data_IF_235521219393
#
_entry.id   IF_235521219393
#
_cell.length_a   1.000
_cell.length_b   1.000
_cell.length_c   1.000
_cell.angle_alpha   90.00
_cell.angle_beta   90.00
_cell.angle_gamma   90.00
#
_symmetry.space_group_name_H-M   'P 1'
#
loop_
_entity.id
_entity.type
_entity.pdbx_description
1 polymer ?
#
# COMPACT_ATOMS: atom_id res chain seq x y z
N UNK A 1 -20.98 0.45 16.17
CA UNK A 1 -20.57 1.28 16.92
C UNK A 1 -21.08 2.45 16.49
N UNK A 2 -20.94 3.87 16.90
CA UNK A 2 -20.79 5.15 16.81
C UNK A 2 -19.56 5.81 17.72
N UNK A 3 -18.77 6.90 16.77
CA UNK A 3 -17.99 7.49 17.22
C UNK A 3 -18.51 8.76 17.60
N UNK A 4 -17.53 9.62 18.87
CA UNK A 4 -18.24 10.84 18.81
C UNK A 4 -18.31 11.84 18.02
N UNK A 5 -17.32 11.92 16.83
CA UNK A 5 -17.13 12.63 15.77
C UNK A 5 -17.52 11.88 14.57
N UNK A 6 -18.04 10.83 14.63
CA UNK A 6 -19.08 10.09 13.15
C UNK A 6 -19.97 9.53 13.44
N UNK A 7 -21.42 10.02 12.64
CA UNK A 7 -22.48 9.07 12.47
C UNK A 7 -22.30 7.63 11.41
N UNK A 8 -21.39 7.88 10.62
CA UNK A 8 -21.07 6.32 10.05
C UNK A 8 -21.13 5.49 10.89
N UNK A 9 -21.58 4.10 10.37
CA UNK A 9 -20.85 2.76 11.05
C UNK A 9 -19.77 2.55 10.77
N UNK A 10 -18.69 2.43 11.66
CA UNK A 10 -17.31 1.97 11.52
C UNK A 10 -16.93 0.62 11.91
N UNK A 11 -15.76 -0.15 11.46
CA UNK A 11 -15.40 -1.10 12.30
C UNK A 11 -14.83 -0.44 13.53
N UNK A 12 -14.38 -1.83 14.13
CA UNK A 12 -13.60 -1.44 15.43
C UNK A 12 -12.49 -0.18 15.68
N UNK A 13 -11.76 0.29 16.74
CA UNK A 13 -11.03 0.90 16.73
C UNK A 13 -9.99 -0.06 16.28
N UNK A 14 -9.54 -1.12 16.63
CA UNK A 14 -8.25 -1.78 16.39
C UNK A 14 -8.06 -2.16 14.76
N UNK A 15 -9.17 -2.32 14.42
CA UNK A 15 -9.18 -3.11 13.12
C UNK A 15 -8.74 -1.45 12.33
N UNK A 16 -9.68 -0.58 12.57
CA UNK A 16 -9.13 0.52 11.49
C UNK A 16 -7.99 1.69 12.35
N UNK A 17 -7.29 1.21 13.06
CA UNK A 17 -6.19 1.66 13.65
C UNK A 17 -4.72 1.02 12.62
N UNK A 18 -5.18 -0.52 12.35
CA UNK A 18 -4.27 -0.99 11.64
C UNK A 18 -4.18 -0.92 10.10
N UNK A 19 -5.98 -0.49 9.43
CA UNK A 19 -5.92 -0.11 7.94
C UNK A 19 -4.80 0.92 8.37
N UNK A 20 -4.62 2.38 9.16
CA UNK A 20 -4.26 3.63 9.27
C UNK A 20 -2.96 3.21 9.13
N UNK A 21 -2.29 2.06 9.83
CA UNK A 21 -0.89 1.50 10.03
C UNK A 21 -0.52 1.38 8.44
N UNK A 22 -1.73 0.18 7.81
CA UNK A 22 -0.97 0.06 6.60
C UNK A 22 -0.84 0.98 5.50
N UNK A 23 -1.89 1.75 5.31
CA UNK A 23 -1.51 3.41 4.84
C UNK A 23 -0.44 3.77 5.48
N UNK A 24 0.14 4.23 5.86
CA UNK A 24 0.97 4.82 7.04
C UNK A 24 2.23 4.39 6.31
N UNK A 25 2.53 2.74 6.32
CA UNK A 25 3.63 2.08 6.21
C UNK A 25 3.85 2.31 4.73
N UNK A 26 2.65 1.94 3.73
CA UNK A 26 2.94 2.40 2.11
C UNK A 26 3.38 3.80 2.03
N UNK A 27 2.91 4.84 2.55
CA UNK A 27 3.32 6.25 2.27
C UNK A 27 4.72 6.50 2.32
N UNK A 28 5.32 5.83 3.51
CA UNK A 28 6.43 5.92 4.35
C UNK A 28 7.64 5.38 3.24
N UNK A 29 7.06 4.19 3.04
CA UNK A 29 7.90 3.47 1.32
C UNK A 29 7.79 4.13 -0.32
N UNK A 30 6.62 4.52 -0.17
CA UNK A 30 6.79 5.54 -1.44
C UNK A 30 7.34 6.45 -1.70
N UNK A 31 7.83 7.62 -0.30
CA UNK A 31 8.64 8.42 -0.25
C UNK A 31 9.95 7.93 -0.35
N UNK A 32 10.29 6.69 -0.14
CA UNK A 32 11.47 6.10 0.18
C UNK A 32 12.09 5.21 -1.11
N UNK A 33 11.03 4.55 -1.98
CA UNK A 33 11.18 5.04 -3.21
C UNK A 33 11.45 6.19 -4.42
N UNK A 34 10.85 6.86 -4.24
CA UNK A 34 11.34 7.99 -5.18
C UNK A 34 12.57 8.75 -4.41
N UNK A 35 13.18 8.96 -3.56
CA UNK A 35 14.30 8.75 -2.65
C UNK A 35 15.44 7.99 -3.51
N UNK A 36 15.23 7.15 -3.82
CA UNK A 36 16.32 6.09 -4.20
C UNK A 36 16.33 6.30 -5.76
N UNK A 37 15.03 6.84 -6.54
CA UNK A 37 15.21 7.15 -8.09
C UNK A 37 15.91 8.37 -8.03
N UNK A 38 15.64 9.47 -6.98
CA UNK A 38 16.39 10.52 -6.94
C UNK A 38 18.14 10.28 -6.90
N UNK A 39 18.33 9.03 -5.87
CA UNK A 39 19.40 9.15 -6.15
C UNK A 39 20.47 8.28 -6.71
N UNK A 40 19.80 7.55 -8.09
CA UNK A 40 20.42 7.30 -9.42
C UNK A 40 19.75 7.85 -10.39
N UNK A 41 19.31 8.74 -10.57
CA UNK A 41 18.98 10.06 -11.33
C UNK A 41 20.27 10.91 -11.49
N UNK A 42 21.24 10.21 -12.79
CA UNK A 42 22.14 11.13 -12.64
C UNK A 42 22.14 12.53 -13.45
N UNK A 43 20.93 12.48 -14.54
CA UNK A 43 20.72 13.29 -15.58
C UNK A 43 19.62 14.98 -14.72
N UNK A 44 19.40 14.45 -13.54
CA UNK A 44 18.65 15.78 -12.67
C UNK A 44 17.50 15.76 -13.03
N UNK A 45 16.70 15.10 -14.50
CA UNK A 45 15.41 15.11 -14.86
C UNK A 45 14.28 15.11 -14.18
N UNK A 46 14.15 14.73 -13.26
CA UNK A 46 13.04 14.22 -12.36
C UNK A 46 13.62 15.25 -10.77
N UNK A 47 12.54 15.62 -10.01
CA UNK A 47 12.65 16.23 -9.39
C UNK A 47 11.97 16.02 -7.72
N UNK A 48 11.91 15.90 -6.68
CA UNK A 48 11.20 15.54 -5.54
C UNK A 48 9.44 15.75 -5.84
N UNK A 49 9.64 17.28 -5.78
CA UNK A 49 8.02 17.53 -6.56
C UNK A 49 7.68 17.11 -7.35
N UNK A 50 8.33 16.24 -8.82
CA UNK A 50 7.88 16.19 -9.78
C UNK A 50 7.49 14.84 -9.67
N UNK A 51 8.34 13.84 -8.56
CA UNK A 51 7.89 12.62 -8.69
C UNK A 51 6.74 12.47 -7.68
N UNK A 52 6.83 13.12 -6.26
CA UNK A 52 5.20 13.26 -5.84
C UNK A 52 3.91 13.64 -6.22
N UNK A 53 3.74 14.38 -7.41
CA UNK A 53 3.01 14.97 -8.52
C UNK A 53 2.51 13.42 -8.96
N UNK A 54 3.03 12.50 -8.90
CA UNK A 54 2.47 11.14 -9.64
C UNK A 54 1.76 10.40 -8.59
N UNK A 55 0.94 9.75 -9.37
CA UNK A 55 0.09 9.11 -8.01
C UNK A 55 1.14 7.74 -8.49
N UNK A 56 0.78 6.69 -7.32
CA UNK A 56 2.40 5.64 -6.97
C UNK A 56 2.23 5.27 -8.43
N UNK A 57 1.57 4.17 -8.77
CA UNK A 57 1.72 3.46 -10.26
C UNK A 57 2.42 4.07 -11.13
N UNK A 58 2.65 5.35 -11.67
CA UNK A 58 3.11 5.96 -12.55
C UNK A 58 4.81 6.32 -12.24
N UNK A 59 5.20 5.78 -11.21
CA UNK A 59 6.33 5.71 -10.52
C UNK A 59 7.05 4.64 -11.33
N UNK A 60 6.46 3.33 -11.63
CA UNK A 60 7.29 2.60 -12.24
C UNK A 60 8.17 2.24 -13.38
N UNK A 61 7.45 3.50 -14.25
CA UNK A 61 8.51 4.01 -15.03
C UNK A 61 9.76 4.28 -14.78
N UNK A 62 9.55 5.22 -13.74
CA UNK A 62 11.23 6.01 -12.73
C UNK A 62 11.51 4.92 -12.20
N UNK A 63 11.18 3.95 -12.00
CA UNK A 63 11.81 2.71 -11.06
C UNK A 63 12.38 2.24 -12.00
N UNK A 64 12.43 1.45 -13.52
CA UNK A 64 12.59 0.92 -13.87
C UNK A 64 13.99 1.71 -15.03
N UNK A 65 13.86 3.24 -15.31
CA UNK A 65 15.54 3.73 -15.30
C UNK A 65 16.20 3.70 -14.66
N UNK A 66 15.84 3.95 -13.21
CA UNK A 66 16.83 4.08 -12.34
C UNK A 66 16.96 2.96 -11.75
N UNK A 67 16.08 2.34 -10.62
CA UNK A 67 16.52 1.53 -10.10
C UNK A 67 16.70 0.07 -10.64
N UNK A 68 16.29 -0.19 -11.40
CA UNK A 68 16.13 -1.56 -12.03
C UNK A 68 17.05 -1.77 -12.90
N UNK A 69 17.34 -0.51 -13.93
CA UNK A 69 18.56 0.03 -14.84
C UNK A 69 19.97 -0.73 -13.79
N UNK A 70 20.24 -0.40 -12.57
CA UNK A 70 20.95 -0.71 -11.98
C UNK A 70 21.11 -1.64 -11.33
N UNK A 71 19.84 -2.69 -10.92
CA UNK A 71 19.52 -3.22 -10.48
C UNK A 71 18.93 -4.69 -11.32
N UNK A 72 18.13 -5.46 -10.94
CA UNK A 72 17.09 -5.89 -11.35
C UNK A 72 15.57 -5.15 -11.05
N UNK A 73 14.51 -6.30 -11.28
CA UNK A 73 13.42 -6.17 -11.51
C UNK A 73 12.58 -6.63 -10.35
N UNK A 74 13.07 -7.00 -9.45
CA UNK A 74 12.10 -7.42 -8.03
C UNK A 74 11.76 -6.38 -7.27
N UNK A 75 12.37 -4.65 -7.61
CA UNK A 75 12.02 -3.94 -6.79
C UNK A 75 10.86 -3.16 -7.45
N UNK A 76 10.80 -3.48 -8.73
CA UNK A 76 9.86 -2.87 -9.48
C UNK A 76 8.25 -4.04 -9.62
N UNK A 77 8.84 -5.12 -9.56
CA UNK A 77 7.14 -6.02 -9.77
C UNK A 77 6.98 -5.74 -8.40
N UNK A 78 7.26 -6.01 -6.76
CA UNK A 78 7.01 -5.65 -5.52
C UNK A 78 6.10 -4.56 -5.73
N UNK A 79 6.90 -3.19 -5.85
CA UNK A 79 6.45 -2.21 -5.51
C UNK A 79 4.82 -2.03 -6.32
N UNK A 80 5.10 -2.53 -8.20
CA UNK A 80 3.79 -2.90 -8.64
C UNK A 80 2.71 -3.65 -7.74
N UNK A 81 3.02 -4.45 -7.28
CA UNK A 81 1.87 -5.43 -6.54
C UNK A 81 1.39 -4.55 -5.15
N UNK A 82 2.31 -3.58 -4.16
CA UNK A 82 1.81 -2.97 -3.45
C UNK A 82 1.03 -2.07 -4.00
N UNK A 83 1.17 -1.16 -4.72
CA UNK A 83 0.56 -0.24 -5.69
C UNK A 83 -1.20 -0.85 -5.86
N UNK A 84 -1.14 -2.13 -6.68
CA UNK A 84 -2.02 -2.46 -7.06
C UNK A 84 -2.96 -3.42 -5.57
N UNK A 85 -2.57 -3.99 -4.67
CA UNK A 85 -2.93 -4.16 -3.48
C UNK A 85 -3.42 -2.76 -2.51
N UNK A 86 -2.72 -1.74 -2.51
CA UNK A 86 -2.93 -0.77 -1.61
C UNK A 86 -4.43 0.25 -2.44
N UNK A 87 -4.28 -0.16 -3.63
CA UNK A 87 -5.40 0.42 -4.35
C UNK A 87 -6.66 -0.60 -4.26
N UNK A 88 -7.19 -1.61 -3.78
CA UNK A 88 -8.10 -2.11 -3.27
C UNK A 88 -8.52 -2.05 -1.94
N UNK A 89 -7.34 -1.73 -1.18
CA UNK A 89 -7.86 -1.06 0.38
C UNK A 89 -8.08 0.31 0.02
N UNK A 90 -7.58 1.27 -0.56
CA UNK A 90 -8.52 2.52 -0.65
C UNK A 90 -9.64 2.35 -1.48
N UNK A 91 -9.91 1.76 -2.71
CA UNK A 91 -11.35 1.73 -2.88
C UNK A 91 -11.79 0.44 -2.62
N UNK A 92 -11.98 0.00 -1.43
CA UNK A 92 -12.79 -0.85 -0.51
C UNK A 92 -13.89 -0.20 0.03
N UNK A 93 -14.87 -1.09 0.00
CA UNK A 93 -16.10 -0.78 0.88
C UNK A 93 -16.81 -1.41 1.72
N UNK A 94 -17.24 -1.04 3.03
CA UNK A 94 -17.71 -1.33 4.22
C UNK A 94 -18.60 -2.58 3.77
N UNK A 95 -18.96 -2.99 5.01
CA UNK A 95 -19.82 -4.59 4.84
C UNK A 95 -20.13 -4.98 5.91
N UNK A 96 -21.20 -5.59 6.39
CA UNK A 96 -21.18 -6.49 7.97
C UNK A 96 -21.05 -7.75 7.50
N UNK A 97 -19.92 -8.51 8.06
CA UNK A 97 -20.04 -10.01 7.61
C UNK A 97 -19.67 -10.60 8.57
N UNK A 98 -20.71 -11.83 9.63
CA UNK A 98 -20.75 -12.50 10.35
C UNK A 98 -20.40 -13.88 10.21
N UNK A 99 -20.15 -14.53 9.46
CA UNK A 99 -19.00 -15.88 9.10
C UNK A 99 -18.19 -16.03 9.11
N UNK A 100 -17.06 -15.00 9.57
CA UNK A 100 -15.62 -15.15 10.09
C UNK A 100 -15.89 -14.15 11.10
N UNK A 101 -14.77 -14.72 12.21
CA UNK A 101 -14.48 -14.36 13.21
C UNK A 101 -13.81 -12.99 13.43
N UNK A 102 -14.44 -11.78 14.01
CA UNK A 102 -13.38 -10.76 13.73
C UNK A 102 -13.57 -9.80 15.26
N UNK A 103 -12.88 -9.35 14.92
CA UNK A 103 -12.60 -8.41 16.59
C UNK A 103 -13.85 -6.95 16.46
N UNK A 104 -14.87 -7.18 16.07
CA UNK A 104 -16.08 -6.59 15.86
C UNK A 104 -17.02 -6.73 16.17
N UNK A 105 -17.95 -6.45 17.32
CA UNK A 105 -18.95 -6.87 17.62
C UNK A 105 -20.28 -6.66 16.86
N UNK A 106 -20.30 -5.50 15.88
CA UNK A 106 -21.01 -5.14 14.85
C UNK A 106 -21.18 -6.22 13.57
N UNK A 107 -19.22 -6.63 13.34
CA UNK A 107 -19.12 -7.50 12.67
C UNK A 107 -18.90 -6.68 11.44
N UNK A 108 -18.64 -5.33 11.30
CA UNK A 108 -18.26 -4.40 10.29
C UNK A 108 -16.89 -4.92 9.67
N UNK A 109 -16.55 -4.76 8.83
CA UNK A 109 -15.25 -4.34 8.11
C UNK A 109 -15.32 -3.88 6.54
N UNK A 110 -14.48 -3.96 5.82
CA UNK A 110 -14.12 -3.63 4.50
C UNK A 110 -13.81 -4.85 3.69
N UNK A 111 -14.39 -5.08 2.25
CA UNK A 111 -14.17 -6.04 1.37
C UNK A 111 -13.84 -5.25 0.15
N UNK A 112 -13.51 -5.92 -0.93
CA UNK A 112 -12.87 -5.48 -2.44
C UNK A 112 -13.65 -5.90 -3.42
N UNK A 113 -13.24 -5.56 -4.66
CA UNK A 113 -13.78 -6.40 -5.63
C UNK A 113 -12.40 -5.86 -6.25
N UNK A 114 -12.15 -7.33 -7.27
CA UNK A 114 -11.25 -7.44 -8.38
C UNK A 114 -11.77 -6.89 -9.76
N UNK A 115 -11.55 -5.41 -10.08
CA UNK A 115 -11.74 -5.16 -11.84
C UNK A 115 -12.55 -6.21 -12.53
N UNK A 116 -11.50 -6.88 -12.65
CA UNK A 116 -11.21 -7.98 -13.99
C UNK A 116 -12.03 -8.96 -13.73
N UNK A 117 -11.84 -9.91 -12.71
CA UNK A 117 -12.73 -10.86 -12.31
C UNK A 117 -14.02 -10.78 -11.37
N UNK A 118 -14.53 -9.93 -10.86
CA UNK A 118 -15.83 -9.59 -10.81
C UNK A 118 -15.65 -10.19 -8.65
N UNK A 119 -14.60 -10.79 -8.74
CA UNK A 119 -14.57 -11.50 -7.39
C UNK A 119 -14.26 -10.67 -6.28
N UNK A 120 -15.23 -10.68 -5.21
CA UNK A 120 -15.19 -10.12 -4.01
C UNK A 120 -14.63 -10.86 -3.00
N UNK A 121 -13.22 -9.68 -2.61
CA UNK A 121 -12.27 -10.47 -1.01
C UNK A 121 -12.44 -9.73 0.22
N UNK A 122 -12.40 -10.42 1.22
CA UNK A 122 -12.15 -9.44 2.92
C UNK A 122 -11.21 -9.24 2.36
N UNK A 123 -11.46 -7.98 3.36
CA UNK A 123 -9.69 -7.46 3.81
C UNK A 123 -10.03 -7.92 4.98
N UNK A 124 -9.86 -8.88 5.45
CA UNK A 124 -9.40 -9.50 7.03
C UNK A 124 -7.89 -8.58 7.84
N UNK A 125 -8.07 -8.97 8.53
CA UNK A 125 -6.66 -8.51 9.48
C UNK A 125 -5.11 -9.38 9.29
N UNK A 126 -5.47 -10.15 8.59
CA UNK A 126 -4.11 -10.78 8.14
C UNK A 126 -3.87 -10.58 6.55
N UNK A 127 -5.12 -9.80 5.49
CA UNK A 127 -4.92 -9.29 4.76
C UNK A 127 -3.78 -7.80 4.86
N UNK A 128 -4.36 -7.54 5.46
CA UNK A 128 -3.41 -6.18 6.15
C UNK A 128 -2.49 -6.17 6.38
N UNK A 129 -2.07 -7.52 7.19
CA UNK A 129 -0.76 -7.31 7.99
C UNK A 129 0.56 -8.40 6.99
N UNK A 130 -0.47 -8.93 5.87
CA UNK A 130 0.67 -9.03 4.47
C UNK A 130 0.83 -8.50 3.58
N UNK A 131 0.13 -6.96 3.76
CA UNK A 131 0.65 -5.90 2.81
C UNK A 131 1.36 -5.15 3.65
N UNK A 132 1.35 -5.60 4.93
CA UNK A 132 2.39 -4.12 6.00
C UNK A 132 3.39 -4.96 5.75
N UNK A 133 3.53 -6.83 5.29
CA UNK A 133 4.61 -6.80 5.57
C UNK A 133 5.71 -7.44 3.98
N UNK A 134 4.90 -7.20 2.99
CA UNK A 134 5.12 -6.61 1.47
C UNK A 134 6.05 -5.15 1.61
N UNK A 135 5.36 -4.41 2.21
CA UNK A 135 6.17 -3.51 2.50
C UNK A 135 7.31 -3.36 3.29
N UNK A 136 7.58 -3.93 4.37
CA UNK A 136 8.83 -4.22 4.85
C UNK A 136 9.94 -5.03 4.47
N UNK A 137 8.97 -5.63 3.55
CA UNK A 137 10.32 -6.36 2.58
C UNK A 137 10.69 -5.33 1.30
N UNK A 138 9.79 -4.85 0.59
CA UNK A 138 10.27 -3.20 -0.20
C UNK A 138 11.14 -2.57 0.40
N UNK A 139 11.13 -2.25 1.88
CA UNK A 139 12.29 -1.27 2.45
C UNK A 139 13.55 -1.75 2.97
N UNK A 140 13.68 -3.43 2.84
CA UNK A 140 14.58 -3.79 3.19
C UNK A 140 15.33 -3.88 2.00
N UNK A 141 14.78 -4.46 0.51
CA UNK A 141 15.45 -4.46 -0.56
C UNK A 141 15.89 -3.24 -1.00
N UNK A 142 15.13 -1.96 -0.82
CA UNK A 142 15.42 -0.60 -0.87
C UNK A 142 17.16 -0.26 -0.42
N UNK A 143 16.47 -0.55 0.89
CA UNK A 143 17.87 -0.71 1.67
C UNK A 143 19.00 -1.15 1.66
N UNK A 144 19.02 -2.38 1.18
CA UNK A 144 20.03 -3.38 0.49
C UNK A 144 20.93 -2.49 -0.98
N UNK A 145 19.77 -2.11 -1.79
CA UNK A 145 19.85 -1.83 -2.72
C UNK A 145 20.61 0.06 -2.96
N UNK A 146 20.57 0.93 -2.04
CA UNK A 146 21.06 1.63 -1.16
C UNK A 146 22.93 1.69 -0.48
N UNK A 147 22.96 -0.22 -0.10
CA UNK A 147 24.04 -0.23 -0.01
C UNK A 147 24.54 -0.23 1.56
N UNK A 148 22.95 -0.69 2.42
CA UNK A 148 22.77 -1.04 4.06
C UNK A 148 22.48 -2.12 3.87
#
# INVERSE_FOLDING_TARGET
>A
MNESYTTQTLPSRKYRELIGTAICVFNSNNSFVIENILRMDKTKEDSWHSLLDKVSGKLIADIQKTITAHSNDTIANLFSEIVEIRNRIVHSFQITESSVAIDDPDHQMLATKHLKSGKQELITEEYLMSFIKKNEELSTKLHQFRGH
#
